data_IF_747334064107
#
_entry.id   IF_747334064107
#
_cell.length_a   1.000
_cell.length_b   1.000
_cell.length_c   1.000
_cell.angle_alpha   90.00
_cell.angle_beta   90.00
_cell.angle_gamma   90.00
#
_symmetry.space_group_name_H-M   'P 1'
#
loop_
_entity.id
_entity.type
_entity.pdbx_description
1 polymer ?
#
# COMPACT_ATOMS: atom_id res chain seq x y z
N UNK A 1 -0.18 -13.82 37.15
CA UNK A 1 -0.80 -14.07 35.37
C UNK A 1 -0.46 -13.18 34.70
N UNK A 2 1.15 -12.97 33.68
CA UNK A 2 1.33 -12.36 32.75
C UNK A 2 -0.30 -12.61 31.50
N UNK A 3 -0.23 -11.31 31.29
CA UNK A 3 -1.06 -11.43 30.24
C UNK A 3 -0.84 -11.98 28.60
N UNK A 4 -1.53 -12.81 28.63
CA UNK A 4 -1.12 -13.26 27.17
C UNK A 4 -1.05 -12.57 26.49
N UNK A 5 0.39 -12.03 25.48
CA UNK A 5 0.19 -11.36 24.76
C UNK A 5 0.12 -11.86 22.86
N UNK A 6 -0.79 -11.26 22.21
CA UNK A 6 -1.48 -11.67 21.38
C UNK A 6 -0.87 -11.26 19.83
N UNK A 7 -0.25 -12.49 19.14
CA UNK A 7 0.94 -12.17 18.41
C UNK A 7 -0.08 -12.68 16.66
N UNK A 8 0.32 -11.88 15.86
CA UNK A 8 0.10 -12.06 14.38
C UNK A 8 0.68 -11.51 13.12
N UNK A 9 1.10 -12.17 12.12
CA UNK A 9 1.86 -11.53 11.35
C UNK A 9 0.69 -10.20 10.50
N UNK A 10 1.45 -9.19 10.40
CA UNK A 10 0.79 -7.97 9.63
C UNK A 10 -0.01 -8.23 8.53
N UNK A 11 0.26 -9.19 7.63
CA UNK A 11 -1.30 -9.68 6.66
C UNK A 11 -2.61 -10.38 6.98
N UNK A 12 -2.31 -11.11 8.69
CA UNK A 12 -3.13 -11.18 8.98
C UNK A 12 -4.26 -10.55 9.62
N UNK A 13 -3.90 -9.08 10.20
CA UNK A 13 -3.92 -8.53 11.09
C UNK A 13 -5.59 -8.01 10.44
N UNK A 14 -6.52 -8.32 11.56
CA UNK A 14 -7.94 -7.59 11.47
C UNK A 14 -7.12 -5.83 11.26
N UNK A 15 -8.21 -4.79 11.37
CA UNK A 15 -7.96 -3.53 11.51
C UNK A 15 -8.47 -3.36 12.68
N UNK A 16 -9.10 -3.95 13.35
CA UNK A 16 -9.50 -3.76 14.73
C UNK A 16 -8.33 -4.08 15.86
N UNK A 17 -7.20 -4.94 15.68
CA UNK A 17 -6.05 -5.74 16.04
C UNK A 17 -5.37 -4.14 15.99
N UNK A 18 -5.00 -3.93 14.44
CA UNK A 18 -4.28 -2.81 14.11
C UNK A 18 -4.13 -2.01 15.28
N UNK A 19 -5.64 -1.31 15.32
CA UNK A 19 -5.74 0.00 15.63
C UNK A 19 -5.72 -0.11 17.70
N UNK A 20 -5.81 -1.31 17.98
CA UNK A 20 -5.39 -1.52 19.34
C UNK A 20 -4.02 -1.58 19.60
N UNK A 21 -3.64 -1.80 18.92
CA UNK A 21 -2.15 -2.21 18.92
C UNK A 21 -1.29 -0.70 18.92
N UNK A 22 -2.14 0.22 17.94
CA UNK A 22 -0.85 1.36 17.32
C UNK A 22 -1.79 2.33 18.55
N UNK A 23 -2.65 1.99 19.52
CA UNK A 23 -2.96 3.13 20.59
C UNK A 23 -1.92 2.80 21.23
N UNK A 24 -1.00 1.66 21.12
CA UNK A 24 -0.18 1.62 22.19
C UNK A 24 1.18 2.51 21.89
N UNK A 25 1.26 2.83 20.64
CA UNK A 25 2.20 3.98 20.24
C UNK A 25 1.92 5.30 20.44
N UNK A 26 0.58 5.46 21.16
CA UNK A 26 -0.08 6.71 20.93
C UNK A 26 -0.66 7.22 19.61
N UNK A 27 -0.93 6.61 18.50
CA UNK A 27 -1.23 6.94 17.24
C UNK A 27 -2.79 6.26 16.82
N UNK A 28 -3.35 7.23 16.08
CA UNK A 28 -4.58 7.29 16.05
C UNK A 28 -5.25 6.65 14.34
N UNK A 29 -6.14 6.05 13.91
CA UNK A 29 -6.48 5.63 12.81
C UNK A 29 -7.39 6.49 12.60
N UNK A 30 -7.71 7.28 11.19
CA UNK A 30 -8.78 8.05 11.44
C UNK A 30 -9.37 7.73 9.27
N UNK A 31 -10.34 7.76 9.30
CA UNK A 31 -10.61 7.79 7.96
C UNK A 31 -10.52 9.09 7.26
N UNK A 32 -10.05 9.97 6.13
CA UNK A 32 -10.11 11.18 5.43
C UNK A 32 -11.17 11.06 4.56
N UNK A 33 -11.54 12.06 4.09
CA UNK A 33 -12.70 12.55 2.63
C UNK A 33 -11.92 12.04 1.52
N UNK A 34 -12.64 10.92 0.96
CA UNK A 34 -12.46 10.27 -0.60
C UNK A 34 -11.99 11.83 -0.94
N UNK A 35 -10.64 11.78 -1.49
CA UNK A 35 -10.37 12.62 -2.84
C UNK A 35 -10.44 11.48 -4.46
N UNK A 36 -11.58 12.85 -5.17
CA UNK A 36 -11.52 12.44 -6.22
C UNK A 36 -10.25 12.48 -7.00
N UNK A 37 -9.76 11.73 -7.74
CA UNK A 37 -9.09 11.77 -8.79
C UNK A 37 -8.60 12.49 -9.77
N UNK A 38 -7.91 13.70 -9.63
CA UNK A 38 -8.02 14.82 -10.51
C UNK A 38 -7.35 14.60 -12.02
N UNK A 39 -6.41 13.34 -11.92
CA UNK A 39 -5.43 13.08 -12.97
C UNK A 39 -3.96 14.62 -12.87
N UNK A 40 -3.47 14.25 -13.86
CA UNK A 40 -2.36 15.10 -14.00
C UNK A 40 -2.81 15.45 -15.34
N UNK A 41 -3.80 16.41 -14.93
CA UNK A 41 -4.74 17.47 -16.68
C UNK A 41 -5.48 16.62 -17.20
N UNK A 42 -6.00 16.63 -18.15
CA UNK A 42 -6.80 16.32 -19.09
C UNK A 42 -6.90 14.94 -19.57
N UNK A 43 -6.03 14.12 -18.63
CA UNK A 43 -5.86 13.03 -19.54
C UNK A 43 -6.54 11.75 -18.87
N UNK A 44 -7.45 10.76 -19.07
CA UNK A 44 -7.93 10.07 -18.28
C UNK A 44 -7.13 8.88 -16.95
N UNK A 45 -8.00 8.74 -16.27
CA UNK A 45 -7.53 7.85 -15.37
C UNK A 45 -6.49 6.80 -15.88
N UNK A 46 -5.39 5.91 -14.74
CA UNK A 46 -4.41 5.44 -15.95
C UNK A 46 -4.70 4.07 -16.27
N UNK A 47 -4.18 3.43 -17.40
CA UNK A 47 -5.29 2.07 -17.48
C UNK A 47 -4.59 1.03 -16.97
N UNK A 48 -6.34 0.33 -16.48
CA UNK A 48 -6.04 -0.45 -15.68
C UNK A 48 -4.78 -1.74 -16.20
N UNK A 49 -3.75 -1.91 -14.70
CA UNK A 49 -2.97 -3.24 -15.22
C UNK A 49 -3.69 -4.56 -15.61
N UNK A 50 -3.49 -5.28 -16.64
CA UNK A 50 -3.95 -6.29 -17.24
C UNK A 50 -3.14 -7.35 -15.78
N UNK A 51 -4.05 -8.19 -14.65
CA UNK A 51 -3.46 -9.26 -13.92
C UNK A 51 -3.73 -10.29 -14.42
N UNK A 52 -3.93 -10.53 -15.97
CA UNK A 52 -4.20 -12.05 -16.49
C UNK A 52 -3.65 -11.96 -18.25
N UNK A 53 -2.96 -13.24 -18.36
CA UNK A 53 -2.76 -13.11 -19.56
C UNK A 53 -3.57 -14.30 -20.05
N UNK A 54 -3.20 -14.07 -21.59
CA UNK A 54 -3.51 -15.79 -22.50
C UNK A 54 -1.82 -16.28 -22.55
N UNK A 55 -2.14 -17.35 -22.62
CA UNK A 55 -0.73 -18.49 -23.07
C UNK A 55 -0.93 -18.57 -24.32
N UNK A 56 0.08 -19.16 -24.77
CA UNK A 56 0.23 -19.94 -26.14
C UNK A 56 -0.36 -20.70 -26.48
N UNK A 57 -0.93 -21.37 -25.72
CA UNK A 57 -1.99 -22.66 -25.52
C UNK A 57 -3.48 -22.31 -25.67
N UNK A 58 -3.05 -20.76 -25.28
CA UNK A 58 -4.93 -20.20 -25.14
C UNK A 58 -5.42 -20.18 -23.95
N UNK A 59 -5.07 -20.63 -22.77
CA UNK A 59 -5.16 -20.53 -21.46
C UNK A 59 -5.08 -18.93 -21.02
N UNK A 60 -6.25 -19.03 -20.14
CA UNK A 60 -5.60 -17.34 -19.14
C UNK A 60 -5.13 -17.78 -17.75
N UNK A 61 -4.05 -17.26 -17.96
CA UNK A 61 -3.72 -17.41 -16.13
C UNK A 61 -3.22 -16.21 -16.08
N UNK A 62 -3.72 -16.03 -14.24
CA UNK A 62 -3.19 -14.82 -13.35
C UNK A 62 -1.71 -14.29 -13.26
N UNK A 63 -1.38 -13.29 -13.25
CA UNK A 63 -0.20 -12.99 -12.55
C UNK A 63 -0.25 -12.58 -11.32
N UNK A 64 0.86 -13.48 -10.44
CA UNK A 64 0.74 -13.60 -9.15
C UNK A 64 1.75 -12.11 -8.63
N UNK A 65 1.05 -11.36 -7.44
CA UNK A 65 1.97 -10.41 -6.46
C UNK A 65 3.18 -10.66 -6.35
N UNK A 66 3.12 -11.76 -5.25
CA UNK A 66 4.59 -12.75 -5.28
C UNK A 66 5.05 -13.19 -6.17
N UNK A 67 4.81 -13.13 -7.42
CA UNK A 67 5.49 -14.11 -8.84
C UNK A 67 6.97 -12.74 -8.58
N UNK A 68 6.53 -11.66 -8.59
CA UNK A 68 7.16 -10.19 -8.64
C UNK A 68 6.88 -10.42 -10.87
N UNK A 69 5.63 -8.61 -10.35
CA UNK A 69 5.36 -8.35 -11.48
C UNK A 69 5.99 -7.48 -12.63
N UNK A 70 7.48 -7.32 -12.77
CA UNK A 70 8.09 -5.79 -13.30
C UNK A 70 7.25 -5.39 -14.12
N UNK A 71 6.12 -6.25 -14.77
CA UNK A 71 5.39 -5.19 -15.63
C UNK A 71 4.23 -4.00 -14.86
N UNK A 72 4.10 -5.17 -13.87
CA UNK A 72 3.05 -3.89 -13.06
C UNK A 72 4.04 -2.67 -12.37
N UNK A 73 5.14 -3.26 -11.68
CA UNK A 73 5.81 -1.79 -11.69
C UNK A 73 6.34 -1.40 -12.78
N UNK A 74 6.66 -1.62 -14.10
CA UNK A 74 7.25 -0.62 -14.67
C UNK A 74 5.80 0.20 -15.38
N UNK A 75 4.58 -0.63 -15.01
CA UNK A 75 3.52 0.35 -15.71
C UNK A 75 3.23 1.38 -14.67
N UNK A 76 3.67 0.92 -13.46
CA UNK A 76 2.98 1.80 -12.13
C UNK A 76 4.34 3.04 -12.51
N UNK A 77 5.60 2.66 -12.46
CA UNK A 77 6.14 3.87 -12.97
C UNK A 77 6.78 4.26 -14.18
N UNK A 78 5.31 4.34 -15.18
CA UNK A 78 5.10 4.81 -16.17
C UNK A 78 4.05 5.45 -16.11
N UNK A 79 2.95 5.06 -15.09
CA UNK A 79 1.82 6.03 -15.16
C UNK A 79 1.71 7.00 -13.95
N UNK A 80 2.96 7.19 -12.45
CA UNK A 80 2.66 6.98 -11.81
C UNK A 80 3.83 8.40 -10.78
N UNK A 81 5.36 7.76 -11.46
CA UNK A 81 6.28 8.69 -11.22
C UNK A 81 6.91 9.39 -12.68
N UNK A 82 6.25 9.46 -13.15
CA UNK A 82 6.76 10.58 -14.97
C UNK A 82 7.90 11.22 -14.59
N UNK A 83 8.82 10.40 -15.46
CA UNK A 83 10.10 11.24 -15.52
C UNK A 83 10.53 12.42 -14.62
N UNK A 84 10.29 12.31 -13.25
CA UNK A 84 10.69 12.77 -12.20
C UNK A 84 12.31 12.43 -12.04
N UNK A 85 13.30 12.89 -12.60
CA UNK A 85 14.43 12.35 -12.72
C UNK A 85 15.37 12.20 -11.46
N UNK A 86 15.04 12.07 -10.26
CA UNK A 86 15.25 11.62 -9.25
C UNK A 86 14.81 10.39 -8.52
N UNK A 87 13.21 10.05 -8.82
CA UNK A 87 13.10 9.07 -8.19
C UNK A 87 13.06 7.14 -9.10
N UNK A 88 13.33 6.62 -8.32
CA UNK A 88 12.79 5.02 -8.44
C UNK A 88 12.04 4.41 -7.49
N UNK A 89 11.87 2.92 -8.06
CA UNK A 89 11.11 1.73 -7.43
C UNK A 89 12.13 0.98 -7.17
N UNK A 90 12.01 0.26 -5.77
CA UNK A 90 13.05 -0.77 -5.42
C UNK A 90 11.99 -1.89 -4.55
N UNK A 91 12.35 -2.74 -5.81
CA UNK A 91 11.78 -4.02 -5.30
C UNK A 91 12.27 -4.88 -3.47
N UNK A 92 11.08 -4.92 -2.66
CA UNK A 92 11.45 -4.88 -1.14
C UNK A 92 11.10 -6.29 -0.78
N UNK A 93 10.15 -7.27 -1.65
CA UNK A 93 9.64 -8.29 -0.84
C UNK A 93 10.33 -8.96 -0.03
N UNK A 94 10.18 -9.91 0.70
CA UNK A 94 10.78 -10.93 1.70
C UNK A 94 11.94 -9.95 2.60
N UNK A 95 11.89 -8.45 2.57
CA UNK A 95 12.66 -7.69 3.60
C UNK A 95 11.32 -7.98 4.89
N UNK A 96 11.85 -8.11 5.87
CA UNK A 96 11.30 -8.23 7.21
C UNK A 96 11.14 -6.87 7.85
N UNK A 97 9.66 -5.82 7.97
CA UNK A 97 9.66 -5.26 8.26
C UNK A 97 9.42 -5.08 9.97
N UNK A 98 10.19 -4.23 10.38
CA UNK A 98 10.33 -4.47 12.45
C UNK A 98 8.79 -4.64 12.29
N UNK A 99 9.36 -5.36 13.89
CA UNK A 99 8.40 -6.11 15.01
C UNK A 99 7.73 -4.22 15.40
N UNK A 100 5.99 -4.58 15.95
CA UNK A 100 5.41 -3.92 16.84
C UNK A 100 5.10 -4.57 17.48
N UNK A 101 5.50 -3.62 18.57
CA UNK A 101 4.32 -4.26 20.40
C UNK A 101 3.49 -3.18 20.91
N UNK A 102 2.96 -2.93 21.42
CA UNK A 102 1.79 -2.24 21.69
C UNK A 102 0.28 -2.88 22.95
N UNK A 103 0.13 -2.30 23.90
CA UNK A 103 -0.81 -2.64 24.35
C UNK A 103 -1.21 -4.05 24.07
N UNK A 104 -0.52 -4.94 25.11
CA UNK A 104 -0.21 -6.52 25.32
C UNK A 104 -0.63 -7.10 23.71
N UNK A 105 -0.11 -6.57 22.68
CA UNK A 105 -0.56 -7.22 21.31
C UNK A 105 1.01 -6.83 20.35
N UNK A 106 1.39 -8.31 19.60
CA UNK A 106 2.62 -7.83 18.66
C UNK A 106 2.50 -8.35 17.19
N UNK A 107 2.77 -7.36 16.31
CA UNK A 107 3.07 -7.32 14.87
C UNK A 107 4.05 -8.02 14.08
N UNK A 108 4.26 -8.69 13.11
CA UNK A 108 5.67 -8.76 12.69
C UNK A 108 5.72 -8.59 10.75
N UNK A 109 6.00 -7.70 10.32
CA UNK A 109 6.04 -8.14 8.49
C UNK A 109 7.35 -8.87 8.23
N UNK A 110 6.37 -10.21 8.10
CA UNK A 110 7.19 -11.06 7.54
C UNK A 110 7.09 -11.23 5.51
N UNK A 111 8.17 -9.80 5.17
CA UNK A 111 8.45 -9.58 3.51
C UNK A 111 7.76 -9.39 3.19
N UNK A 112 6.55 -8.42 3.30
CA UNK A 112 5.08 -8.06 3.23
C UNK A 112 5.65 -6.62 2.34
N UNK A 113 6.30 -5.86 2.46
CA UNK A 113 6.24 -5.11 1.52
C UNK A 113 6.75 -5.05 -0.29
N UNK A 114 5.74 -4.75 -0.24
CA UNK A 114 6.26 -5.14 -2.37
C UNK A 114 6.86 -3.81 -2.66
N UNK A 115 6.75 -2.83 -3.13
CA UNK A 115 7.69 -1.37 -3.35
C UNK A 115 7.82 -0.63 -2.44
N UNK A 116 9.50 0.11 -2.61
CA UNK A 116 9.73 1.44 -2.36
C UNK A 116 10.03 2.39 -3.10
N UNK A 117 9.54 3.70 -2.45
CA UNK A 117 9.48 4.85 -4.10
C UNK A 117 10.66 5.29 -3.20
N UNK A 118 11.74 6.06 -3.61
CA UNK A 118 12.75 6.82 -2.98
C UNK A 118 14.02 7.46 -4.44
N UNK A 119 14.97 8.01 -3.85
CA UNK A 119 15.71 8.65 -4.72
C UNK A 119 17.09 7.49 -5.60
N UNK A 120 16.56 7.37 -6.55
CA UNK A 120 17.50 6.57 -7.23
C UNK A 120 18.95 6.03 -7.30
N UNK A 121 19.60 7.14 -6.39
CA UNK A 121 20.76 6.75 -6.35
C UNK A 121 20.99 6.26 -4.72
N UNK A 122 19.85 6.92 -3.58
CA UNK A 122 20.40 6.83 -2.69
C UNK A 122 19.55 5.29 -1.91
N UNK A 123 18.12 4.60 -2.76
CA UNK A 123 17.23 3.52 -2.60
C UNK A 123 17.92 2.61 -2.99
N UNK A 124 19.19 2.79 -4.52
CA UNK A 124 19.64 1.40 -4.84
C UNK A 124 20.98 0.68 -4.32
N UNK A 125 21.52 1.79 -3.71
CA UNK A 125 22.53 1.59 -3.36
C UNK A 125 23.27 1.76 -1.35
N UNK A 126 21.71 1.56 -0.72
CA UNK A 126 22.05 1.02 0.74
C UNK A 126 21.76 -0.27 0.96
N UNK A 127 22.05 -0.92 1.68
CA UNK A 127 21.94 -2.27 2.49
C UNK A 127 20.14 -2.59 2.92
N UNK A 128 19.58 -1.27 3.50
CA UNK A 128 18.53 -1.41 3.77
C UNK A 128 17.52 -0.27 2.74
N UNK A 129 16.35 -0.37 1.89
CA UNK A 129 16.12 0.18 1.08
C UNK A 129 14.51 0.94 2.06
N UNK A 130 14.65 0.30 2.87
CA UNK A 130 13.52 1.34 4.10
C UNK A 130 14.18 2.70 4.40
N UNK A 131 15.41 2.93 5.25
CA UNK A 131 15.90 4.27 5.41
C UNK A 131 15.92 4.97 4.43
N UNK A 132 15.60 4.55 3.45
CA UNK A 132 15.79 6.34 1.95
C UNK A 132 14.33 6.30 1.47
N UNK A 133 13.63 5.66 1.94
CA UNK A 133 12.31 5.01 1.28
C UNK A 133 11.20 6.74 1.60
N UNK A 134 10.66 7.42 0.60
CA UNK A 134 9.73 8.32 0.67
C UNK A 134 8.49 7.82 0.87
N UNK A 135 8.04 6.46 0.31
CA UNK A 135 6.99 6.10 0.19
C UNK A 135 7.14 4.04 0.24
N UNK A 136 6.13 3.78 0.70
CA UNK A 136 5.52 2.53 -0.16
C UNK A 136 4.51 2.28 -1.01
N UNK A 137 4.68 1.31 -2.02
CA UNK A 137 3.40 0.75 -2.72
C UNK A 137 3.00 -0.46 -2.47
N UNK A 138 1.79 -0.71 -2.01
CA UNK A 138 1.41 -2.27 -1.50
C UNK A 138 0.47 -2.66 -2.86
N UNK A 139 0.51 -3.47 -3.45
CA UNK A 139 0.39 -4.08 -4.73
C UNK A 139 -0.47 -5.31 -4.94
N UNK A 140 -2.02 -5.28 -5.34
CA UNK A 140 -2.78 -6.07 -4.69
C UNK A 140 -3.49 -6.81 -5.34
N UNK A 141 -4.44 -7.75 -5.72
CA UNK A 141 -5.30 -8.23 -7.01
C UNK A 141 -6.53 -8.55 -6.29
N UNK A 142 -7.49 -8.91 -6.98
CA UNK A 142 -8.60 -9.30 -6.65
C UNK A 142 -8.86 -10.22 -5.86
N UNK A 143 -8.00 -11.40 -6.11
CA UNK A 143 -7.78 -12.73 -4.87
C UNK A 143 -6.94 -12.52 -3.51
N UNK A 144 -5.94 -10.96 -3.49
CA UNK A 144 -5.34 -10.54 -2.27
C UNK A 144 -5.95 -9.10 -2.18
N UNK A 145 -6.84 -8.48 -1.95
CA UNK A 145 -7.45 -7.63 -1.45
C UNK A 145 -6.38 -6.87 -0.37
N UNK A 146 -6.80 -5.59 -0.77
CA UNK A 146 -5.97 -4.35 -0.12
C UNK A 146 -6.72 -4.27 1.77
N UNK A 147 -5.85 -5.01 2.29
CA UNK A 147 -6.67 -4.81 4.08
C UNK A 147 -6.05 -3.77 4.59
N UNK A 148 -6.95 -3.26 5.24
CA UNK A 148 -6.82 -1.57 6.29
C UNK A 148 -5.87 -1.98 7.06
N UNK A 149 -5.88 -3.16 8.01
CA UNK A 149 -5.09 -3.54 9.13
C UNK A 149 -4.26 -3.67 8.79
N UNK A 150 -3.15 -3.97 7.55
CA UNK A 150 -1.84 -4.58 7.24
C UNK A 150 -1.41 -3.20 7.03
N UNK A 151 -2.01 -2.85 5.88
CA UNK A 151 -1.61 -1.25 5.15
C UNK A 151 -1.07 -0.10 6.64
N UNK A 152 -1.70 -0.21 7.30
CA UNK A 152 -1.92 0.60 8.94
C UNK A 152 -0.57 0.65 9.77
N UNK A 153 -0.41 -1.36 9.79
CA UNK A 153 0.91 -1.74 10.72
C UNK A 153 1.93 -1.51 9.83
N UNK A 154 2.08 -1.70 8.36
CA UNK A 154 3.10 -1.30 7.83
C UNK A 154 4.06 -0.27 7.64
N UNK A 155 2.93 0.65 7.30
CA UNK A 155 3.04 2.62 7.30
C UNK A 155 3.73 2.53 8.98
N UNK A 156 3.00 2.21 9.95
CA UNK A 156 3.50 2.21 11.27
C UNK A 156 5.08 1.81 11.85
N UNK A 157 5.47 0.58 11.15
CA UNK A 157 6.28 -0.17 10.79
C UNK A 157 7.42 0.78 10.56
N UNK A 158 7.12 1.02 9.20
CA UNK A 158 8.67 1.93 8.46
C UNK A 158 9.11 2.97 8.88
N UNK A 159 7.47 3.79 9.85
CA UNK A 159 7.96 5.11 10.27
C UNK A 159 8.91 4.92 11.08
N UNK A 160 9.13 3.82 11.90
CA UNK A 160 10.69 3.25 12.56
C UNK A 160 11.77 2.89 12.40
N UNK A 161 11.73 2.95 11.35
CA UNK A 161 12.92 2.89 10.59
C UNK A 161 13.30 3.42 9.15
N UNK A 162 12.17 4.36 8.83
CA UNK A 162 12.49 5.40 7.85
C UNK A 162 13.23 6.51 8.62
N UNK A 163 14.30 6.99 7.92
CA UNK A 163 14.99 8.28 8.18
C UNK A 163 14.20 9.62 8.05
N UNK A 164 13.10 9.24 7.23
CA UNK A 164 12.12 10.23 7.23
C UNK A 164 10.50 10.33 8.45
N UNK A 165 10.99 9.20 9.48
CA UNK A 165 9.92 9.02 10.61
C UNK A 165 8.65 8.65 9.84
N UNK A 166 7.80 9.82 10.44
CA UNK A 166 6.31 9.60 10.38
C UNK A 166 5.81 10.56 8.79
N UNK A 167 7.06 10.94 8.05
CA UNK A 167 6.70 12.06 6.91
C UNK A 167 6.86 10.57 6.01
N UNK A 168 6.59 9.84 6.05
CA UNK A 168 6.29 8.67 4.86
C UNK A 168 5.26 8.21 4.37
N UNK A 169 4.55 8.16 3.23
CA UNK A 169 3.22 7.80 3.30
C UNK A 169 3.35 6.23 2.12
N UNK A 170 2.06 5.60 2.56
CA UNK A 170 1.51 4.30 1.61
C UNK A 170 0.57 4.01 0.74
N UNK A 171 0.47 3.93 -0.68
CA UNK A 171 -0.03 3.46 -1.20
C UNK A 171 -0.46 2.31 -1.86
N UNK A 172 -1.93 2.18 -1.46
CA UNK A 172 -2.92 0.74 -1.56
C UNK A 172 -3.13 0.63 -2.71
N UNK A 173 -3.01 -0.47 -3.68
CA UNK A 173 -3.66 -0.40 -4.73
C UNK A 173 -3.88 -1.30 -5.45
N UNK A 174 -4.82 -2.33 -6.15
CA UNK A 174 -4.97 -3.09 -7.48
C UNK A 174 -4.63 -2.86 -8.67
N UNK A 175 -4.22 -1.93 -8.69
CA UNK A 175 -3.56 -1.11 -10.21
C UNK A 175 -4.94 -1.11 -11.31
N UNK A 176 -6.27 -1.56 -10.64
CA UNK A 176 -7.27 -1.61 -11.76
C UNK A 176 -8.32 -0.57 -10.67
N UNK A 177 -9.06 -0.64 -9.61
CA UNK A 177 -10.31 0.20 -9.23
C UNK A 177 -10.27 0.34 -7.42
N UNK A 178 -9.05 0.13 -7.01
CA UNK A 178 -9.08 0.08 -5.74
C UNK A 178 -7.52 0.87 -5.26
N UNK A 179 -7.61 2.37 -5.02
CA UNK A 179 -6.66 3.08 -4.40
C UNK A 179 -6.67 4.16 -3.06
N UNK A 180 -5.75 3.47 -2.24
CA UNK A 180 -5.76 3.68 -1.22
C UNK A 180 -4.26 4.38 -0.52
N UNK A 181 -4.17 5.47 0.05
CA UNK A 181 -3.32 6.50 0.37
C UNK A 181 -3.35 6.59 1.71
N UNK A 182 -2.27 5.99 2.27
CA UNK A 182 -2.55 5.91 4.09
C UNK A 182 -1.29 6.83 4.28
N UNK A 183 -1.18 7.76 5.29
CA UNK A 183 -0.27 8.94 5.89
C UNK A 183 -0.34 9.67 6.95
N UNK A 184 0.88 9.75 7.94
CA UNK A 184 0.33 10.59 8.97
C UNK A 184 0.10 12.08 8.75
N UNK A 185 -1.56 12.47 8.85
CA UNK A 185 -1.31 13.94 9.35
C UNK A 185 -0.62 14.63 10.52
N UNK A 186 -0.02 13.89 11.00
CA UNK A 186 0.67 14.45 12.45
C UNK A 186 1.35 13.20 12.61
N UNK A 187 2.60 13.88 13.65
CA UNK A 187 2.76 12.45 14.76
C UNK A 187 1.63 11.45 15.40
N UNK A 188 0.89 11.48 15.37
CA UNK A 188 -0.13 10.61 16.52
C UNK A 188 -1.55 10.21 15.20
N UNK A 189 -1.94 10.57 14.44
CA UNK A 189 -2.44 10.53 13.51
C UNK A 189 -2.54 10.25 12.04
N UNK A 190 -2.83 8.81 11.79
CA UNK A 190 -3.01 7.80 10.64
C UNK A 190 -3.97 8.37 9.42
N UNK A 191 -4.09 8.86 8.72
CA UNK A 191 -5.38 9.17 7.98
C UNK A 191 -5.40 7.81 6.62
N UNK A 192 -6.53 7.44 6.27
CA UNK A 192 -7.04 6.26 5.25
C UNK A 192 -7.65 7.41 4.39
N UNK A 193 -7.23 7.55 2.82
CA UNK A 193 -7.93 8.54 2.29
C UNK A 193 -8.22 7.13 1.00
N UNK A 194 -9.97 7.46 0.76
CA UNK A 194 -9.57 6.34 -0.66
C UNK A 194 -9.81 7.39 -2.05
N UNK A 195 -9.50 6.93 -2.80
CA UNK A 195 -8.90 7.81 -4.66
C UNK A 195 -10.21 7.10 -5.45
N UNK A 196 -11.20 7.69 -5.74
CA UNK A 196 -12.71 7.41 -6.51
C UNK A 196 -12.13 7.89 -7.84
N UNK A 197 -12.52 6.93 -8.64
CA UNK A 197 -12.15 6.78 -9.94
C UNK A 197 -13.55 7.46 -10.82
N UNK A 198 -13.88 8.06 -11.81
CA UNK A 198 -14.84 8.58 -12.18
C UNK A 198 -15.59 7.38 -12.86
N UNK A 199 -15.25 6.38 -13.61
CA UNK A 199 -15.96 5.21 -14.03
C UNK A 199 -16.56 4.29 -12.66
N UNK A 200 -16.21 4.46 -11.43
CA UNK A 200 -17.17 3.69 -10.31
C UNK A 200 -18.58 4.16 -10.49
N UNK A 201 -18.89 5.73 -10.40
CA UNK A 201 -19.93 6.64 -10.31
C UNK A 201 -20.89 6.07 -11.36
N UNK A 202 -20.25 5.72 -13.06
CA UNK A 202 -21.41 5.34 -13.83
C UNK A 202 -22.02 4.12 -13.72
N UNK A 203 -21.61 3.33 -12.52
CA UNK A 203 -22.25 1.80 -12.72
C UNK A 203 -23.00 1.75 -11.36
N UNK A 204 -22.93 2.47 -10.15
CA UNK A 204 -23.32 3.09 -9.24
C UNK A 204 -24.95 3.96 -9.62
N UNK A 205 -24.58 4.38 -10.86
CA UNK A 205 -25.99 5.61 -10.97
C UNK A 205 -26.82 4.41 -11.73
N UNK A 206 -26.20 3.53 -12.71
CA UNK A 206 -26.96 2.82 -13.27
C UNK A 206 -27.80 1.63 -12.81
N UNK A 207 -27.93 1.68 -11.21
CA UNK A 207 -28.42 0.11 -10.48
C UNK A 207 -29.71 1.28 -9.92
N UNK A 208 -30.03 2.62 -9.59
CA UNK A 208 -30.76 3.11 -8.36
C UNK A 208 -32.04 3.64 -9.77
N UNK A 209 -32.22 3.26 -11.20
CA UNK A 209 -33.02 3.58 -12.04
C UNK A 209 -33.80 2.64 -12.48
N UNK A 210 -34.57 1.11 -11.99
CA UNK A 210 -35.24 0.91 -12.52
C UNK A 210 -36.88 0.50 -11.61
N UNK A 211 -37.35 1.59 -11.34
CA UNK A 211 -38.87 0.86 -10.78
C UNK A 211 -39.76 1.08 -11.90
#
# INVERSE_FOLDING_TARGET
MEEATDHKPMSAASFGFAKLLLEGYQISVETDEPCMDPGPGDEANPTPYEWKVETKDGDTIKKGEHQWTPEAMEWFKNHFLMESAGFDLVLVTKKPLPKLKGNGRSAAGEGEGDLVIGNGVYITQVDDPYEHAYGLVELKTDEYKVKPGQSVLELASLSTTSRFGRNFALLATDCKHKWQLYYFKDLKTILRREYLHITAMVESAGKTSRH
#
